data_IF_597389770139
#
_entry.id   IF_597389770139
#
_cell.length_a   1.000
_cell.length_b   1.000
_cell.length_c   1.000
_cell.angle_alpha   90.00
_cell.angle_beta   90.00
_cell.angle_gamma   90.00
#
_symmetry.space_group_name_H-M   'P 1'
#
loop_
_entity.id
_entity.type
_entity.pdbx_description
1 polymer ?
#
# COMPACT_ATOMS: atom_id res chain seq x y z
N UNK A 1 -17.59 28.67 15.61
CA UNK A 1 -16.24 28.90 16.46
C UNK A 1 -16.16 26.71 16.12
N UNK A 2 -15.64 26.84 15.28
CA UNK A 2 -15.45 25.06 14.68
C UNK A 2 -14.35 24.14 15.63
N UNK A 3 -14.72 23.31 16.08
CA UNK A 3 -13.77 22.54 16.96
C UNK A 3 -12.63 21.97 15.49
N UNK A 4 -11.96 22.62 15.77
CA UNK A 4 -10.37 21.81 14.89
C UNK A 4 -9.88 20.74 16.21
N UNK A 5 -10.98 19.44 15.77
CA UNK A 5 -10.09 18.37 16.69
C UNK A 5 -8.70 18.17 15.86
N UNK A 6 -7.79 18.50 16.69
CA UNK A 6 -6.61 17.97 16.24
C UNK A 6 -6.15 16.65 16.42
N UNK A 7 -6.72 15.58 15.35
CA UNK A 7 -5.96 14.43 15.05
C UNK A 7 -5.11 14.80 14.38
N UNK A 8 -3.94 13.90 15.33
CA UNK A 8 -2.40 14.38 15.17
C UNK A 8 -2.19 13.36 13.46
N UNK A 9 -1.62 13.70 12.40
CA UNK A 9 -1.82 13.47 10.73
C UNK A 9 -1.50 12.38 11.10
N UNK A 10 -1.74 11.25 10.40
CA UNK A 10 -1.89 9.64 10.65
C UNK A 10 0.01 9.72 9.80
N UNK A 11 1.25 8.98 9.52
CA UNK A 11 1.94 9.05 9.57
C UNK A 11 1.75 7.65 9.15
N UNK A 12 2.17 7.93 7.19
CA UNK A 12 1.89 5.94 6.49
C UNK A 12 3.27 6.19 6.01
N UNK A 13 4.20 5.01 6.00
CA UNK A 13 5.07 4.34 5.72
C UNK A 13 4.87 3.90 4.42
N UNK A 14 5.67 4.50 3.30
CA UNK A 14 6.18 3.80 2.33
C UNK A 14 7.39 3.29 2.06
N UNK A 15 6.97 1.79 1.75
CA UNK A 15 8.17 0.97 1.37
C UNK A 15 8.26 1.01 -0.08
N UNK A 16 8.94 1.71 -0.79
CA UNK A 16 8.75 2.23 -2.38
C UNK A 16 10.46 2.02 -2.57
N UNK A 17 10.24 2.77 -4.33
CA UNK A 17 11.41 2.48 -5.45
C UNK A 17 11.71 4.32 -5.14
N UNK A 18 10.65 5.44 -4.77
CA UNK A 18 11.04 6.67 -5.31
C UNK A 18 10.46 6.97 -6.66
N UNK A 19 9.48 6.21 -7.01
CA UNK A 19 9.36 6.68 -8.61
C UNK A 19 7.69 7.34 -8.95
N UNK A 20 7.51 7.39 -9.84
CA UNK A 20 6.11 8.67 -10.01
C UNK A 20 4.54 7.51 -9.51
N UNK A 21 5.06 6.81 -8.96
CA UNK A 21 3.98 6.10 -8.14
C UNK A 21 3.77 6.27 -6.74
N UNK A 22 5.26 6.57 -6.46
CA UNK A 22 5.31 6.97 -5.01
C UNK A 22 5.27 8.05 -4.77
N UNK A 23 5.41 9.29 -5.65
CA UNK A 23 4.95 10.50 -5.72
C UNK A 23 3.32 10.72 -5.62
N UNK A 24 2.52 10.15 -6.87
CA UNK A 24 1.17 10.28 -6.66
C UNK A 24 1.03 9.79 -5.34
N UNK A 25 0.93 8.64 -4.65
CA UNK A 25 0.96 8.06 -3.11
C UNK A 25 0.47 9.11 -2.30
N UNK A 26 2.62 9.63 -2.02
CA UNK A 26 2.62 10.89 -1.55
C UNK A 26 1.58 11.94 -1.39
N UNK A 27 1.24 12.30 -2.75
CA UNK A 27 0.36 13.18 -3.17
C UNK A 27 -0.97 13.20 -2.79
N UNK A 28 -2.14 11.63 -2.56
CA UNK A 28 -2.93 11.54 -2.64
C UNK A 28 -3.09 11.14 -1.28
N UNK A 29 -2.33 10.53 -0.17
CA UNK A 29 -2.23 10.67 1.35
C UNK A 29 -1.72 11.98 1.86
N UNK A 30 -1.11 13.14 1.39
CA UNK A 30 -1.23 14.48 1.81
C UNK A 30 -2.53 15.29 1.10
N UNK A 31 -2.97 15.09 0.49
CA UNK A 31 -4.72 15.66 0.28
C UNK A 31 -5.86 15.04 1.45
N UNK A 32 -5.43 13.76 1.79
CA UNK A 32 -6.30 13.30 2.75
C UNK A 32 -5.65 13.25 4.42
N UNK A 33 -4.74 14.36 4.93
CA UNK A 33 -4.38 15.08 5.49
C UNK A 33 -3.39 13.80 6.76
N UNK A 34 -2.68 12.98 5.68
CA UNK A 34 -1.65 12.07 6.18
C UNK A 34 -0.01 12.71 5.59
N UNK A 35 0.25 12.32 6.63
CA UNK A 35 2.47 12.17 6.40
C UNK A 35 3.15 10.92 5.77
N UNK A 36 3.49 11.37 4.62
CA UNK A 36 4.51 10.02 4.39
C UNK A 36 6.04 9.97 4.85
N UNK A 37 6.15 9.04 5.25
CA UNK A 37 7.12 8.32 5.58
C UNK A 37 7.97 7.56 4.55
N UNK A 38 8.58 7.57 3.43
CA UNK A 38 9.30 7.05 2.39
C UNK A 38 11.02 6.47 2.73
N UNK A 39 10.64 5.33 2.86
CA UNK A 39 11.57 4.21 2.81
C UNK A 39 12.12 3.36 1.37
N UNK A 40 13.23 3.86 0.65
CA UNK A 40 13.43 3.46 -0.55
C UNK A 40 14.37 2.35 -0.85
N UNK A 41 15.47 1.80 1.02
CA UNK A 41 15.93 1.06 0.86
C UNK A 41 16.12 0.01 1.57
N UNK A 42 16.59 -0.85 1.61
CA UNK A 42 16.07 -2.28 1.95
C UNK A 42 16.08 -2.26 3.60
N UNK A 43 16.28 -1.27 4.32
CA UNK A 43 15.85 -2.23 6.41
C UNK A 43 15.41 -2.89 6.15
N UNK A 44 14.18 -3.28 5.99
CA UNK A 44 13.43 -4.42 6.67
C UNK A 44 12.23 -3.59 7.18
N UNK A 45 11.37 -4.68 7.91
CA UNK A 45 10.48 -3.74 8.46
C UNK A 45 10.27 -2.99 9.60
N UNK A 46 9.76 -1.56 9.95
CA UNK A 46 10.48 -0.40 10.54
C UNK A 46 9.18 -1.00 11.91
N UNK A 47 9.29 -1.51 13.41
CA UNK A 47 8.54 -1.54 14.21
C UNK A 47 7.91 0.00 14.65
N UNK A 48 8.03 0.86 14.68
CA UNK A 48 7.23 2.08 14.73
C UNK A 48 6.42 2.68 13.35
N UNK A 49 6.13 1.50 12.42
CA UNK A 49 5.06 1.55 11.25
C UNK A 49 3.93 1.07 11.43
N UNK A 50 3.01 2.12 12.19
CA UNK A 50 1.65 1.57 12.53
C UNK A 50 0.76 1.09 10.87
N UNK A 51 1.10 2.46 10.19
CA UNK A 51 0.03 2.42 9.06
C UNK A 51 1.55 2.47 7.67
N UNK A 52 1.36 1.31 7.18
CA UNK A 52 2.31 0.89 6.10
C UNK A 52 1.76 0.05 4.58
N UNK A 53 2.27 1.27 3.53
CA UNK A 53 2.01 0.95 2.41
C UNK A 53 3.80 -0.44 1.50
N UNK A 54 3.18 -1.32 0.98
CA UNK A 54 4.44 -2.31 0.51
C UNK A 54 4.38 -2.28 -0.57
N UNK A 55 5.33 -1.82 -1.41
CA UNK A 55 5.38 -1.93 -2.94
C UNK A 55 5.87 -3.43 -3.20
N UNK A 56 5.75 -4.43 -3.48
CA UNK A 56 6.34 -5.83 -3.45
C UNK A 56 7.16 -5.75 -4.85
N UNK A 57 6.55 -4.83 -6.13
CA UNK A 57 8.06 -4.88 -6.92
C UNK A 57 9.06 -4.24 -6.74
N UNK A 58 8.87 -3.60 -5.91
CA UNK A 58 10.35 -3.01 -5.24
C UNK A 58 11.08 -3.83 -3.82
N UNK A 59 12.73 -3.29 -4.02
CA UNK A 59 13.77 -4.03 -3.34
C UNK A 59 12.80 -3.95 -1.88
N UNK A 60 12.59 -2.67 -1.45
CA UNK A 60 12.54 -1.96 -0.22
C UNK A 60 11.02 -2.61 0.78
N UNK A 61 9.92 -2.50 -0.46
CA UNK A 61 8.53 -3.06 0.28
C UNK A 61 9.07 -4.75 0.12
N UNK A 62 9.42 -5.62 -1.16
CA UNK A 62 9.67 -7.13 -0.37
C UNK A 62 10.18 -7.53 0.72
N UNK A 63 11.44 -6.91 1.02
CA UNK A 63 12.19 -6.77 2.00
C UNK A 63 11.39 -6.39 3.14
N UNK A 64 10.92 -5.54 3.25
CA UNK A 64 9.96 -4.74 4.56
C UNK A 64 8.26 -6.00 4.44
N UNK A 65 8.33 -6.94 3.81
CA UNK A 65 7.04 -7.51 4.05
C UNK A 65 7.65 -8.83 4.15
N UNK A 66 8.72 -9.68 4.06
CA UNK A 66 9.29 -10.65 3.98
C UNK A 66 9.64 -10.77 6.10
N UNK A 67 9.74 -9.42 6.73
CA UNK A 67 10.08 -9.25 7.89
C UNK A 67 8.78 -8.88 8.92
N UNK A 68 7.67 -8.46 8.26
CA UNK A 68 6.39 -8.07 8.52
C UNK A 68 6.05 -9.49 9.31
N UNK A 69 5.87 -10.55 8.23
CA UNK A 69 5.38 -11.85 8.51
C UNK A 69 6.26 -12.67 10.07
N UNK A 70 7.47 -12.14 10.34
CA UNK A 70 7.75 -12.41 11.65
C UNK A 70 7.76 -11.64 12.46
N UNK A 71 6.75 -10.83 11.95
CA UNK A 71 6.84 -9.13 13.38
C UNK A 71 5.47 -9.62 13.43
N UNK A 72 4.83 -10.46 14.66
CA UNK A 72 3.20 -10.58 15.07
C UNK A 72 3.00 -8.94 15.80
N UNK A 73 3.70 -8.20 16.45
CA UNK A 73 3.40 -7.32 17.52
C UNK A 73 4.21 -5.99 17.16
N UNK A 74 4.11 -4.76 16.76
CA UNK A 74 2.59 -4.33 17.19
C UNK A 74 1.66 -4.40 15.59
N UNK A 75 0.87 -4.30 16.59
CA UNK A 75 -0.28 -4.81 15.52
C UNK A 75 -0.23 -3.27 14.22
N UNK A 76 -0.36 -3.62 12.64
CA UNK A 76 -0.07 -2.50 11.87
C UNK A 76 -1.15 -2.59 11.08
N UNK A 77 -1.57 -1.50 10.47
CA UNK A 77 -2.38 -1.72 9.23
C UNK A 77 -1.32 -1.49 7.82
N UNK A 78 -1.67 -2.38 6.50
CA UNK A 78 -0.54 -2.69 5.75
C UNK A 78 -1.40 -2.99 4.18
N UNK A 79 -1.24 -1.75 3.47
CA UNK A 79 -1.53 -2.53 2.60
C UNK A 79 -0.12 -2.71 1.46
N UNK A 80 -0.69 -4.29 0.82
CA UNK A 80 0.18 -4.65 0.13
C UNK A 80 -0.25 -4.46 -1.59
N UNK A 81 0.86 -3.57 -1.85
CA UNK A 81 0.68 -3.14 -3.51
C UNK A 81 1.50 -4.27 -4.55
N UNK A 82 1.43 -4.97 -5.47
CA UNK A 82 1.01 -6.27 -6.36
C UNK A 82 0.94 -6.04 -7.91
N UNK A 83 2.29 -6.06 -8.72
CA UNK A 83 2.23 -5.85 -10.01
C UNK A 83 1.33 -7.46 -10.14
N UNK A 84 0.49 -7.43 -11.51
CA UNK A 84 -0.35 -8.75 -11.64
C UNK A 84 0.97 -9.27 -12.38
N UNK A 85 0.97 -10.90 -12.12
CA UNK A 85 1.84 -11.78 -12.91
C UNK A 85 0.90 -13.19 -13.50
N UNK A 86 1.52 -13.68 -14.76
CA UNK A 86 0.68 -14.52 -15.29
C UNK A 86 0.93 -15.94 -14.36
N UNK A 87 1.73 -16.02 -13.46
CA UNK A 87 2.73 -17.01 -13.13
C UNK A 87 1.62 -16.91 -11.69
N UNK A 88 0.58 -18.32 -11.43
CA UNK A 88 -0.58 -18.66 -10.82
C UNK A 88 0.08 -19.19 -9.46
N UNK A 89 1.94 -19.81 -9.32
CA UNK A 89 2.29 -19.84 -8.32
C UNK A 89 2.93 -18.93 -7.32
N UNK A 90 3.38 -17.84 -8.36
CA UNK A 90 3.94 -16.82 -7.51
C UNK A 90 2.64 -15.79 -6.99
N UNK A 91 1.78 -15.44 -7.40
CA UNK A 91 0.40 -14.96 -7.02
C UNK A 91 -0.20 -15.78 -5.81
N UNK A 92 -0.21 -17.50 -5.52
CA UNK A 92 -0.58 -17.64 -4.38
C UNK A 92 0.43 -17.89 -3.47
N UNK A 93 1.67 -17.88 -3.66
CA UNK A 93 2.92 -17.24 -2.85
C UNK A 93 2.39 -16.15 -2.01
N UNK A 94 2.19 -15.01 -2.85
CA UNK A 94 1.50 -13.29 -2.39
C UNK A 94 0.41 -13.74 -1.41
N UNK A 95 -0.76 -14.14 -1.81
CA UNK A 95 -1.47 -14.48 -1.32
C UNK A 95 -1.62 -15.19 0.23
N UNK A 96 -0.68 -16.38 0.44
CA UNK A 96 -0.62 -17.31 1.39
C UNK A 96 0.08 -16.12 2.50
N UNK A 97 1.48 -15.60 2.09
CA UNK A 97 2.20 -14.59 2.68
C UNK A 97 1.35 -13.48 3.27
N UNK A 98 0.43 -13.04 2.74
CA UNK A 98 -0.11 -11.63 2.98
C UNK A 98 -1.14 -12.43 4.44
N UNK A 99 -1.71 -13.63 3.98
CA UNK A 99 -2.77 -14.24 4.64
C UNK A 99 -1.83 -14.86 6.18
N UNK A 100 -0.66 -15.32 5.68
CA UNK A 100 0.08 -15.27 6.78
C UNK A 100 0.00 -14.16 8.30
N UNK A 101 0.68 -13.29 7.31
CA UNK A 101 0.74 -11.62 8.09
C UNK A 101 -0.30 -11.05 8.46
N UNK A 102 -1.86 -11.61 7.96
CA UNK A 102 -3.21 -11.31 8.37
C UNK A 102 -3.52 -12.19 9.60
N UNK A 103 -3.10 -12.49 10.00
CA UNK A 103 -3.43 -13.26 11.41
C UNK A 103 -2.81 -12.41 12.72
N UNK A 104 -2.15 -11.38 12.26
CA UNK A 104 -1.32 -10.40 13.46
C UNK A 104 -1.90 -8.72 13.06
N UNK A 105 -1.74 -8.77 11.29
CA UNK A 105 -2.13 -7.73 11.06
C UNK A 105 -2.75 -7.76 10.15
N UNK A 106 -3.77 -6.19 9.93
CA UNK A 106 -4.28 -5.70 9.12
C UNK A 106 -3.82 -5.57 7.38
N UNK A 107 -4.22 -6.80 6.89
CA UNK A 107 -3.48 -6.89 5.46
C UNK A 107 -4.30 -6.60 4.13
N UNK A 108 -4.46 -5.61 3.44
CA UNK A 108 -4.97 -5.46 2.52
C UNK A 108 -3.90 -5.66 0.99
N UNK A 109 -4.32 -6.51 0.24
CA UNK A 109 -3.57 -6.76 -0.61
C UNK A 109 -4.35 -6.47 -2.29
N UNK A 110 -3.95 -5.16 -2.59
CA UNK A 110 -4.18 -4.36 -4.29
C UNK A 110 -3.30 -5.15 -5.31
N UNK A 111 -3.57 -5.75 -6.06
CA UNK A 111 -3.33 -6.08 -7.69
C UNK A 111 -2.97 -4.82 -8.59
N UNK A 112 -2.26 -4.35 -9.24
CA UNK A 112 -2.50 -3.85 -10.85
C UNK A 112 -1.86 -4.31 -11.43
N UNK A 113 -2.18 -3.41 -12.86
CA UNK A 113 -1.65 -3.91 -14.27
C UNK A 113 -0.02 -3.49 -14.31
N UNK A 114 0.99 -4.59 -14.44
CA UNK A 114 2.22 -3.81 -14.63
C UNK A 114 2.46 -2.35 -14.97
N UNK A 115 2.94 -1.62 -14.81
CA UNK A 115 3.33 -0.13 -14.88
C UNK A 115 4.46 -0.35 -16.17
N UNK A 116 3.92 0.72 -17.27
CA UNK A 116 5.56 0.81 -18.22
C UNK A 116 5.84 -0.16 -18.95
N UNK A 117 4.69 -1.64 -18.76
CA UNK A 117 5.32 -2.78 -20.11
C UNK A 117 4.04 -2.16 -21.11
N UNK A 118 4.77 -1.82 -22.22
CA UNK A 118 3.82 -1.63 -23.32
C UNK A 118 2.54 -1.02 -23.58
N UNK A 119 2.39 -0.08 -22.39
CA UNK A 119 1.73 1.08 -22.50
C UNK A 119 2.33 2.68 -23.04
N UNK A 120 1.38 3.82 -23.35
CA UNK A 120 1.53 4.76 -23.27
C UNK A 120 2.15 5.50 -22.46
N UNK A 121 2.82 6.87 -22.52
CA UNK A 121 2.93 7.18 -21.26
C UNK A 121 2.19 7.87 -20.66
N UNK A 122 1.04 8.19 -21.24
CA UNK A 122 -0.62 8.80 -20.82
C UNK A 122 -1.82 7.59 -19.59
N UNK A 123 -1.79 6.63 -20.69
CA UNK A 123 -2.40 5.73 -20.12
C UNK A 123 -1.03 4.92 -19.09
N UNK A 124 -0.25 4.92 -18.76
CA UNK A 124 0.51 4.94 -17.48
C UNK A 124 0.43 6.10 -16.39
N UNK A 125 0.72 7.11 -16.90
CA UNK A 125 0.40 8.27 -15.68
C UNK A 125 -1.26 7.86 -15.24
N UNK A 126 -1.99 7.61 -16.62
CA UNK A 126 -3.36 7.50 -16.07
C UNK A 126 -3.80 6.30 -14.87
N UNK A 127 -3.12 4.66 -15.12
CA UNK A 127 -2.81 4.01 -14.32
C UNK A 127 -2.50 4.18 -12.66
N UNK A 128 -1.76 5.14 -13.13
CA UNK A 128 -0.25 5.74 -11.96
C UNK A 128 -1.14 5.86 -10.32
N UNK A 129 -1.93 6.91 -11.49
CA UNK A 129 -3.13 7.95 -10.60
C UNK A 129 -4.02 7.30 -10.11
N UNK A 130 -4.65 6.42 -10.67
CA UNK A 130 -5.79 5.39 -10.49
C UNK A 130 -5.46 4.22 -9.13
N UNK A 131 -4.16 4.20 -9.13
CA UNK A 131 -3.76 2.90 -8.21
C UNK A 131 -3.41 3.80 -6.92
N UNK A 132 -2.92 5.08 -7.25
CA UNK A 132 -2.47 5.90 -6.05
C UNK A 132 -3.85 6.61 -5.78
N UNK A 133 -4.80 6.65 -6.20
CA UNK A 133 -6.34 6.99 -5.35
C UNK A 133 -6.92 5.94 -4.64
N UNK A 134 -6.72 4.45 -5.17
CA UNK A 134 -7.02 3.19 -4.63
C UNK A 134 -6.66 2.79 -3.60
N UNK A 135 -5.11 2.81 -3.51
CA UNK A 135 -4.45 2.57 -2.37
C UNK A 135 -4.75 3.61 -1.74
N UNK A 136 -4.81 5.02 -1.34
CA UNK A 136 -4.59 5.98 -0.47
C UNK A 136 -6.31 6.00 0.13
N UNK A 137 -7.24 5.45 -0.84
CA UNK A 137 -8.57 5.28 -0.06
C UNK A 137 -8.57 4.21 0.90
N UNK A 138 -7.73 2.50 0.35
CA UNK A 138 -7.94 1.62 1.72
C UNK A 138 -7.02 2.12 2.54
N UNK A 139 -6.40 2.99 2.75
CA UNK A 139 -5.12 3.60 3.69
C UNK A 139 -5.94 4.30 4.42
N UNK A 140 -7.04 5.08 4.09
CA UNK A 140 -8.03 6.14 4.75
C UNK A 140 -9.20 5.64 5.89
N UNK A 141 -9.81 4.48 4.88
CA UNK A 141 -10.80 3.76 4.89
C UNK A 141 -10.67 2.96 6.34
N UNK A 142 -9.34 2.69 6.51
CA UNK A 142 -9.19 1.72 7.72
C UNK A 142 -9.55 2.50 8.99
N UNK A 143 -10.79 2.49 9.90
CA UNK A 143 -10.94 2.28 10.97
C UNK A 143 -10.69 1.39 11.65
N UNK A 144 -9.45 1.03 12.68
CA UNK A 144 -8.90 0.37 13.41
C UNK A 144 -10.06 -0.50 14.39
N UNK A 145 -11.04 -0.95 13.82
CA UNK A 145 -11.81 -1.87 14.54
C UNK A 145 -12.21 -2.92 14.20
N UNK A 146 -11.67 -3.90 14.73
CA UNK A 146 -11.88 -5.59 14.57
C UNK A 146 -10.86 -6.21 15.11
N UNK A 147 -10.87 -7.78 14.78
CA UNK A 147 -9.99 -8.62 14.49
C UNK A 147 -8.56 -8.64 13.67
N UNK A 148 -7.28 -9.14 13.53
CA UNK A 148 -6.42 -9.04 12.52
C UNK A 148 -7.20 -9.24 11.00
N UNK A 149 -7.36 -8.83 10.32
CA UNK A 149 -7.30 -9.82 8.58
C UNK A 149 -6.74 -9.41 7.86
N UNK A 150 -6.72 -10.34 6.90
CA UNK A 150 -6.47 -10.74 5.57
C UNK A 150 -7.37 -10.26 4.75
N UNK A 151 -7.54 -9.08 3.49
CA UNK A 151 -8.45 -9.08 2.59
C UNK A 151 -7.84 -8.57 1.28
N UNK A 152 -8.38 -9.23 0.07
CA UNK A 152 -7.72 -8.66 -1.42
C UNK A 152 -9.09 -8.13 -1.52
N UNK A 153 -8.23 -6.54 -2.15
CA UNK A 153 -9.30 -5.73 -2.72
C UNK A 153 -8.92 -5.30 -4.36
N UNK A 154 -9.70 -5.06 -5.12
CA UNK A 154 -10.02 -4.91 -6.44
C UNK A 154 -9.53 -3.76 -6.86
N UNK A 155 -8.27 -3.55 -7.80
CA UNK A 155 -8.07 -1.85 -8.30
C UNK A 155 -9.33 -1.51 -9.03
N UNK A 156 -9.66 -0.50 -8.77
CA UNK A 156 -10.90 0.19 -9.48
C UNK A 156 -10.20 1.69 -10.58
N UNK A 157 -10.08 1.44 -11.95
CA UNK A 157 -10.13 2.91 -12.81
C UNK A 157 -11.42 3.35 -12.20
N UNK A 158 -11.37 4.38 -11.86
CA UNK A 158 -12.41 5.31 -11.69
C UNK A 158 -12.34 6.47 -13.48
N UNK A 159 -13.17 5.73 -13.65
CA UNK A 159 -13.69 6.10 -15.53
C UNK A 159 -14.60 7.11 -15.51
N UNK A 160 -14.54 8.02 -14.56
CA UNK A 160 -15.61 8.80 -14.71
C UNK A 160 -14.91 10.16 -14.84
N UNK A 161 -14.65 11.06 -16.11
CA UNK A 161 -14.17 12.58 -16.37
C UNK A 161 -14.80 12.90 -17.62
N UNK A 162 -15.53 12.43 -18.39
CA UNK A 162 -15.85 13.12 -19.30
C UNK A 162 -17.66 13.43 -19.58
#
# INVERSE_FOLDING_TARGET
>A
MTFDRGSAATTVTLFGGSDPLDHALSAHLDRRGCKTHSVTVATGWLQSATHAILRLDTVAGAEAFKQLAATPEPRSHVVAVCPETDDAAESDRVRDLCRACGVHHDVALIWHPPLGVNSSAAATASTTTALASTVANEMADHLSVGAPAFVTRPFTFDSDAH
#
